data_IF_465089656882
#
_entry.id   IF_465089656882
#
_cell.length_a   1.000
_cell.length_b   1.000
_cell.length_c   1.000
_cell.angle_alpha   90.00
_cell.angle_beta   90.00
_cell.angle_gamma   90.00
#
_symmetry.space_group_name_H-M   'P 1'
#
loop_
_entity.id
_entity.type
_entity.pdbx_description
1 polymer ?
#
# COMPACT_ATOMS: atom_id res chain seq x y z
N UNK A 1 -2.52 6.55 10.60
CA UNK A 1 -1.81 5.49 10.94
C UNK A 1 -0.68 4.99 12.05
N UNK A 2 0.05 4.31 12.62
CA UNK A 2 1.13 3.93 13.20
C UNK A 2 1.57 3.71 12.32
N UNK A 3 3.61 3.54 12.30
CA UNK A 3 4.17 3.09 11.34
C UNK A 3 5.42 3.11 12.38
N UNK A 4 6.38 2.30 11.79
CA UNK A 4 7.77 2.34 12.35
C UNK A 4 8.76 1.85 10.99
N UNK A 5 9.85 2.54 11.06
CA UNK A 5 10.88 2.32 9.66
C UNK A 5 12.60 1.91 10.41
N UNK A 6 12.37 0.74 9.85
CA UNK A 6 13.65 0.30 10.23
C UNK A 6 14.71 -0.07 9.50
N UNK A 7 16.12 0.52 9.63
CA UNK A 7 17.25 0.33 9.02
C UNK A 7 17.71 -1.08 9.26
N UNK A 8 18.54 -1.57 8.05
CA UNK A 8 18.80 -2.90 8.38
C UNK A 8 20.19 -2.75 8.41
N UNK A 9 21.52 -3.60 8.40
CA UNK A 9 22.80 -3.33 8.78
C UNK A 9 23.69 -3.32 7.16
N UNK A 10 22.83 -3.52 6.12
CA UNK A 10 23.26 -3.37 4.45
C UNK A 10 22.74 -2.31 4.21
N UNK A 11 21.33 -1.01 5.20
CA UNK A 11 21.30 -0.11 4.68
C UNK A 11 19.56 0.04 4.11
N UNK A 12 19.23 -0.96 4.24
CA UNK A 12 17.99 -1.51 3.40
C UNK A 12 16.68 -1.15 4.51
N UNK A 13 15.72 -0.47 4.04
CA UNK A 13 14.46 0.18 4.52
C UNK A 13 13.52 -0.91 4.95
N UNK A 14 13.12 -1.14 6.03
CA UNK A 14 11.52 -2.09 6.30
C UNK A 14 10.42 -1.01 7.04
N UNK A 15 9.64 -1.37 6.37
CA UNK A 15 8.47 -0.49 6.52
C UNK A 15 7.39 -1.13 7.60
N UNK A 16 7.26 -1.20 8.90
CA UNK A 16 6.51 -1.57 9.81
C UNK A 16 5.07 -1.01 9.93
N UNK A 17 4.03 -1.33 9.98
CA UNK A 17 2.51 -1.00 10.19
C UNK A 17 1.90 -1.50 11.49
N UNK A 18 0.97 -0.67 12.21
CA UNK A 18 -0.14 -0.77 13.20
C UNK A 18 -1.16 -1.89 12.73
N UNK A 19 -1.85 -2.54 13.72
CA UNK A 19 -2.50 -4.09 12.99
C UNK A 19 -4.04 -2.69 12.41
N UNK A 20 -4.50 -3.64 11.36
CA UNK A 20 -5.55 -3.27 10.67
C UNK A 20 -4.56 -2.33 8.76
N UNK A 21 -3.67 -2.26 9.07
CA UNK A 21 -2.88 -1.63 7.46
C UNK A 21 -1.60 -2.50 7.52
N UNK A 22 -1.21 -3.19 8.03
CA UNK A 22 0.16 -4.51 7.60
C UNK A 22 0.46 -4.38 6.02
N UNK A 23 -0.52 -4.89 5.33
CA UNK A 23 -0.46 -4.52 3.86
C UNK A 23 -0.03 -3.29 3.36
N UNK A 24 0.01 -2.31 4.09
CA UNK A 24 0.65 -1.04 3.43
C UNK A 24 2.04 -1.42 3.51
N UNK A 25 2.63 -1.36 4.57
CA UNK A 25 4.04 -1.97 5.03
C UNK A 25 4.30 -2.81 4.21
N UNK A 26 3.65 -3.73 3.42
CA UNK A 26 4.08 -5.21 2.78
C UNK A 26 4.23 -4.32 1.20
N UNK A 27 3.38 -3.71 1.19
CA UNK A 27 3.60 -2.97 -0.55
C UNK A 27 4.54 -1.83 -0.20
N UNK A 28 5.08 -1.52 0.82
CA UNK A 28 6.72 -0.46 0.78
C UNK A 28 7.59 -1.70 0.86
N UNK A 29 7.92 -2.29 1.24
CA UNK A 29 8.41 -3.51 1.06
C UNK A 29 8.67 -4.48 0.28
N UNK A 30 7.84 -4.24 -0.68
CA UNK A 30 7.95 -5.76 -1.72
C UNK A 30 7.82 -5.11 -3.32
N UNK A 31 6.70 -3.82 -3.21
CA UNK A 31 7.12 -3.09 -4.62
C UNK A 31 7.58 -1.49 -4.43
N UNK A 32 8.04 -0.82 -3.50
CA UNK A 32 8.32 0.10 -3.54
C UNK A 32 10.02 -0.12 -3.63
N UNK A 33 10.42 -1.09 -3.08
CA UNK A 33 12.17 -1.33 -2.59
C UNK A 33 13.48 -0.27 -3.04
N UNK A 34 12.38 0.86 -2.20
CA UNK A 34 13.80 2.05 -2.31
C UNK A 34 13.08 3.05 -3.98
N UNK A 35 12.49 2.55 -4.53
CA UNK A 35 12.10 2.81 -5.54
C UNK A 35 11.51 4.19 -5.76
N UNK A 36 11.61 5.24 -5.53
CA UNK A 36 11.06 6.58 -5.47
C UNK A 36 10.45 7.37 -6.50
N UNK A 37 10.77 6.51 -7.72
CA UNK A 37 9.62 6.86 -9.21
C UNK A 37 8.03 6.46 -8.38
N UNK A 38 7.84 5.19 -8.40
CA UNK A 38 7.01 4.74 -8.00
C UNK A 38 5.83 5.52 -7.14
N UNK A 39 6.51 5.98 -6.07
CA UNK A 39 5.98 7.19 -5.14
C UNK A 39 6.06 8.70 -5.67
N UNK A 40 6.20 9.34 -6.57
CA UNK A 40 6.34 10.10 -7.71
C UNK A 40 5.09 9.76 -8.56
N UNK A 41 5.13 8.52 -8.83
CA UNK A 41 3.81 7.84 -9.51
C UNK A 41 2.35 8.06 -9.10
N UNK A 42 2.33 7.22 -7.82
CA UNK A 42 1.48 7.14 -6.85
C UNK A 42 1.10 8.49 -5.91
N UNK A 43 2.09 9.62 -5.96
CA UNK A 43 1.51 11.08 -5.81
C UNK A 43 1.13 12.31 -7.14
N UNK A 44 1.53 11.70 -7.97
CA UNK A 44 0.84 12.19 -9.27
C UNK A 44 -0.67 11.57 -9.24
N UNK A 45 -0.83 10.43 -9.69
CA UNK A 45 -2.15 9.79 -9.76
C UNK A 45 -3.33 10.42 -8.67
N UNK A 46 -2.91 10.17 -6.91
CA UNK A 46 -3.66 11.16 -6.16
C UNK A 46 -3.91 12.44 -6.38
N UNK A 47 -2.83 13.33 -6.34
CA UNK A 47 -3.18 14.34 -7.57
C UNK A 47 -4.47 14.65 -8.67
N UNK A 48 -4.51 13.92 -9.45
CA UNK A 48 -4.85 13.82 -10.67
C UNK A 48 -6.52 13.28 -10.52
N UNK A 49 -6.49 12.55 -9.49
CA UNK A 49 -8.16 12.29 -8.73
C UNK A 49 -8.73 12.79 -7.85
N UNK A 50 -7.54 13.69 -7.26
CA UNK A 50 -8.67 14.54 -6.03
C UNK A 50 -9.84 15.83 -6.35
N UNK A 51 -11.08 15.11 -5.97
CA UNK A 51 -12.33 15.99 -6.16
C UNK A 51 -12.94 15.34 -7.41
N UNK A 52 -12.35 14.83 -7.87
CA UNK A 52 -13.05 13.92 -8.82
C UNK A 52 -13.71 12.52 -8.92
N UNK A 53 -14.52 11.75 -9.75
CA UNK A 53 -14.90 10.60 -9.96
C UNK A 53 -13.99 9.31 -10.33
N UNK A 54 -12.85 9.68 -10.57
CA UNK A 54 -12.00 9.07 -11.39
C UNK A 54 -11.27 7.86 -10.44
N UNK A 55 -10.56 7.37 -10.69
CA UNK A 55 -9.89 6.03 -9.84
C UNK A 55 -8.91 5.76 -11.08
N UNK A 56 -7.93 5.33 -10.09
CA UNK A 56 -6.30 4.81 -10.57
C UNK A 56 -6.05 3.81 -10.06
N UNK A 57 -5.13 2.76 -10.78
CA UNK A 57 -4.62 1.64 -10.02
C UNK A 57 -3.47 1.23 -10.38
N UNK A 58 -2.82 0.69 -9.81
CA UNK A 58 -1.11 0.55 -10.41
C UNK A 58 -0.81 -1.32 -9.65
N UNK A 59 -1.16 -1.94 -10.48
CA UNK A 59 -0.56 -3.56 -10.39
C UNK A 59 0.61 -3.69 -10.57
N UNK A 60 1.26 -4.68 -9.30
CA UNK A 60 2.33 -4.29 -8.67
C UNK A 60 2.72 -5.92 -8.72
N UNK A 61 3.76 -6.52 -8.31
CA UNK A 61 4.27 -7.86 -8.45
C UNK A 61 3.20 -8.40 -7.59
N UNK A 62 3.26 -8.29 -5.90
CA UNK A 62 2.66 -8.91 -4.82
C UNK A 62 1.52 -8.24 -4.84
N UNK A 63 1.64 -6.98 -4.99
CA UNK A 63 0.44 -6.21 -4.19
C UNK A 63 -0.17 -5.38 -5.35
N UNK A 64 -1.40 -5.32 -5.24
CA UNK A 64 -1.70 -3.87 -6.28
C UNK A 64 -2.87 -3.03 -5.41
N UNK A 65 -2.05 -1.71 -5.84
CA UNK A 65 -2.57 -0.21 -4.99
C UNK A 65 -3.71 0.49 -5.99
N UNK A 66 -5.12 0.45 -5.28
CA UNK A 66 -5.84 1.48 -6.21
C UNK A 66 -6.23 2.86 -5.30
N UNK A 67 -6.43 3.79 -5.84
CA UNK A 67 -7.05 4.81 -4.84
C UNK A 67 -7.70 5.90 -6.11
N UNK A 68 -8.71 6.58 -5.00
CA UNK A 68 -9.87 7.60 -5.92
C UNK A 68 -9.11 9.00 -4.86
N UNK A 69 -10.30 9.98 -5.13
CA UNK A 69 -10.12 10.77 -4.61
C UNK A 69 -10.48 10.99 -2.79
N UNK A 70 -10.30 10.01 -2.55
CA UNK A 70 -10.75 9.74 -0.71
C UNK A 70 -10.13 8.91 -0.36
N UNK A 71 -9.85 7.28 -0.63
CA UNK A 71 -9.00 6.08 -0.29
C UNK A 71 -8.29 5.48 -1.18
N UNK A 72 -7.26 5.21 -0.41
CA UNK A 72 -6.57 3.96 -1.08
C UNK A 72 -6.90 2.71 -0.63
N UNK A 73 -6.48 1.04 -1.78
CA UNK A 73 -7.01 0.16 -1.18
C UNK A 73 -5.68 -0.65 -1.52
N UNK A 74 -5.47 -1.26 -0.56
CA UNK A 74 -4.06 -2.14 -1.14
C UNK A 74 -4.03 -3.46 -1.16
N UNK A 75 -4.36 -4.35 -2.53
CA UNK A 75 -4.62 -5.72 -1.64
C UNK A 75 -3.47 -6.70 -2.46
N UNK A 76 -3.13 -7.92 -1.70
CA UNK A 76 -2.59 -9.24 -2.20
C UNK A 76 -2.72 -9.40 -3.92
N UNK A 77 -2.03 -9.57 -4.31
CA UNK A 77 -2.61 -10.21 -6.32
C UNK A 77 -2.25 -11.51 -5.92
N UNK A 78 -1.97 -12.71 -5.15
CA UNK A 78 -2.16 -13.95 -5.02
C UNK A 78 -3.90 -14.84 -4.25
N UNK A 79 -4.65 -13.76 -4.26
CA UNK A 79 -5.59 -13.88 -4.14
C UNK A 79 -6.49 -14.36 -5.39
N UNK A 80 -5.84 -15.60 -6.22
CA UNK A 80 -6.59 -16.26 -7.02
C UNK A 80 -7.16 -17.50 -6.83
N UNK A 81 -8.77 -17.19 -7.12
CA UNK A 81 -9.84 -18.27 -6.98
C UNK A 81 -8.97 -19.97 -7.40
N UNK A 82 -8.87 -20.56 -6.56
CA UNK A 82 -9.02 -21.93 -7.06
C UNK A 82 -10.66 -22.31 -7.02
N UNK A 83 -11.17 -22.56 -8.25
CA UNK A 83 -12.39 -22.42 -8.22
C UNK A 83 -13.40 -23.77 -7.28
N UNK A 84 -14.76 -23.32 -7.71
CA UNK A 84 -15.38 -24.53 -7.19
C UNK A 84 -16.35 -24.98 -6.15
N UNK A 85 -16.27 -24.42 -4.96
CA UNK A 85 -16.93 -24.45 -3.47
C UNK A 85 -17.10 -22.89 -3.29
N UNK A 86 -18.50 -22.69 -3.36
CA UNK A 86 -18.72 -21.20 -3.10
C UNK A 86 -19.68 -21.60 -1.49
N UNK A 87 -19.53 -21.76 -0.61
CA UNK A 87 -19.58 -22.07 0.44
C UNK A 87 -20.03 -20.54 0.94
N UNK A 88 -21.35 -20.55 1.11
CA UNK A 88 -22.28 -19.22 1.40
C UNK A 88 -21.71 -18.89 2.71
N UNK A 89 -21.02 -18.56 3.08
CA UNK A 89 -20.73 -17.30 4.39
C UNK A 89 -19.17 -16.65 4.85
N UNK A 90 -18.37 -17.52 4.27
CA UNK A 90 -16.93 -17.13 4.42
C UNK A 90 -16.53 -15.81 3.92
N UNK A 91 -16.88 -14.77 5.13
CA UNK A 91 -15.70 -13.42 4.49
C UNK A 91 -14.30 -13.69 4.22
N UNK A 92 -13.41 -14.20 3.86
CA UNK A 92 -12.09 -14.64 3.13
C UNK A 92 -11.56 -13.00 2.87
N UNK A 93 -11.83 -12.34 3.92
CA UNK A 93 -11.27 -10.61 4.17
C UNK A 93 -10.33 -11.54 5.25
N UNK A 94 -8.93 -12.02 4.50
CA UNK A 94 -8.35 -12.40 5.86
C UNK A 94 -7.22 -11.01 5.76
N UNK A 95 -7.14 -10.12 7.21
CA UNK A 95 -7.15 -8.95 7.07
C UNK A 95 -5.91 -8.70 6.78
N UNK A 96 -4.87 -9.84 7.05
CA UNK A 96 -3.73 -9.51 6.59
C UNK A 96 -3.35 -9.48 4.96
N UNK A 97 -4.21 -9.41 4.11
CA UNK A 97 -4.29 -9.67 2.85
C UNK A 97 -4.63 -8.24 1.81
N UNK A 98 -5.22 -7.25 2.70
CA UNK A 98 -6.19 -6.49 2.52
C UNK A 98 -6.27 -5.07 3.24
N UNK A 99 -5.65 -4.03 3.18
CA UNK A 99 -5.67 -2.83 3.75
C UNK A 99 -6.73 -1.54 3.13
N UNK A 100 -7.77 -0.71 3.90
CA UNK A 100 -8.11 0.21 3.36
C UNK A 100 -8.10 1.19 3.84
N UNK A 101 -7.52 2.61 3.75
CA UNK A 101 -7.45 3.68 4.25
C UNK A 101 -7.73 5.46 3.02
N UNK A 102 -7.38 6.35 4.22
CA UNK A 102 -7.80 7.68 3.53
C UNK A 102 -6.38 7.79 2.71
N UNK A 103 -6.44 8.56 1.60
CA UNK A 103 -5.75 9.01 0.57
C UNK A 103 -4.43 9.80 1.65
N UNK A 104 -5.04 10.83 2.31
CA UNK A 104 -4.15 11.85 3.08
C UNK A 104 -3.56 10.87 4.22
N UNK A 105 -3.84 9.96 4.69
CA UNK A 105 -2.79 9.11 6.00
C UNK A 105 -2.21 8.64 4.61
N UNK A 106 -2.71 7.84 4.39
CA UNK A 106 -1.27 7.25 3.41
C UNK A 106 -0.25 8.08 2.73
N UNK A 107 -0.17 9.18 1.84
CA UNK A 107 0.53 10.20 1.36
C UNK A 107 1.52 11.00 2.69
N UNK A 108 0.70 10.60 3.93
CA UNK A 108 1.77 11.27 4.99
C UNK A 108 2.84 10.24 5.33
N UNK A 109 2.47 8.86 4.93
CA UNK A 109 3.46 7.64 5.51
C UNK A 109 4.52 7.32 4.18
N UNK A 110 4.26 7.96 2.95
CA UNK A 110 4.59 8.42 1.96
C UNK A 110 6.14 9.20 1.90
N UNK A 111 5.20 10.46 2.26
CA UNK A 111 6.65 11.46 2.85
C UNK A 111 7.18 11.00 3.57
N UNK A 112 7.03 10.71 5.18
CA UNK A 112 7.79 10.31 5.93
C UNK A 112 8.88 9.55 5.63
N UNK A 113 8.52 8.12 4.75
CA UNK A 113 9.60 7.16 4.18
C UNK A 113 10.36 7.51 3.68
N UNK A 114 10.12 9.16 2.79
CA UNK A 114 11.36 9.83 2.01
C UNK A 114 12.03 10.71 2.97
N UNK A 115 11.60 10.99 4.00
CA UNK A 115 12.50 12.05 4.47
C UNK A 115 13.07 10.78 5.47
N UNK A 116 12.67 9.32 5.64
CA UNK A 116 13.40 8.64 6.08
C UNK A 116 14.62 7.94 5.69
N UNK A 117 14.68 7.56 4.04
CA UNK A 117 15.63 7.29 3.16
C UNK A 117 16.68 8.43 3.42
N UNK A 118 16.44 9.87 3.11
CA UNK A 118 17.23 11.17 3.08
C UNK A 118 18.01 11.44 4.54
N UNK A 119 18.26 10.77 5.67
CA UNK A 119 18.14 10.19 6.97
C UNK A 119 19.74 9.19 6.94
N UNK A 120 20.74 9.71 6.64
CA UNK A 120 21.68 8.55 6.34
C UNK A 120 22.75 8.79 7.64
#
# INVERSE_FOLDING_TARGET
MDYEFLRDVTGGVKVRMSMGHEVVGHWFNEEVKENLALLDEVEEAARAVKGSERSWQRAGHEYTLWLDGEEVMIRANQLEFTGDEMEEGMNYYDEESLSLCGVEDFLQVVAAYRDFLKQR
#
